data_IF_431263283823
#
_entry.id   IF_431263283823
#
_cell.length_a   1.000
_cell.length_b   1.000
_cell.length_c   1.000
_cell.angle_alpha   90.00
_cell.angle_beta   90.00
_cell.angle_gamma   90.00
#
_symmetry.space_group_name_H-M   'P 1'
#
loop_
_entity.id
_entity.type
_entity.pdbx_description
1 polymer ?
#
# COMPACT_ATOMS: atom_id res chain seq x y z
N UNK A 1 30.42 41.66 -30.79
CA UNK A 1 30.67 40.57 -30.29
C UNK A 1 29.21 40.20 -29.64
N UNK A 2 28.88 38.48 -30.37
CA UNK A 2 27.78 37.51 -30.25
C UNK A 2 27.83 37.59 -28.66
N UNK A 3 26.95 37.66 -28.06
CA UNK A 3 26.67 36.64 -26.63
C UNK A 3 26.51 35.28 -26.26
N UNK A 4 27.57 34.66 -25.68
CA UNK A 4 27.33 33.08 -25.99
C UNK A 4 26.18 33.05 -25.11
N UNK A 5 24.73 32.38 -25.50
CA UNK A 5 24.00 31.83 -24.37
C UNK A 5 24.54 30.07 -23.79
N UNK A 6 25.05 30.53 -22.98
CA UNK A 6 25.30 28.94 -22.06
C UNK A 6 24.11 28.34 -22.01
N UNK A 7 24.04 27.40 -22.83
CA UNK A 7 22.94 26.45 -22.53
C UNK A 7 23.45 25.48 -21.64
N UNK A 8 22.87 25.66 -20.22
CA UNK A 8 22.86 24.31 -19.31
C UNK A 8 21.96 23.63 -19.98
N UNK A 9 22.25 22.18 -20.34
CA UNK A 9 21.87 20.92 -20.60
C UNK A 9 21.32 20.94 -19.29
N UNK A 10 20.13 20.42 -19.25
CA UNK A 10 19.42 19.75 -18.02
C UNK A 10 20.03 18.21 -18.18
N UNK A 11 20.11 17.65 -16.94
CA UNK A 11 20.75 15.92 -17.36
C UNK A 11 19.91 15.24 -17.75
N UNK A 12 19.25 14.34 -18.46
CA UNK A 12 18.99 13.81 -19.00
C UNK A 12 18.48 12.49 -17.89
N UNK A 13 17.09 12.69 -17.72
CA UNK A 13 16.99 11.68 -16.76
C UNK A 13 16.79 10.28 -17.13
N UNK A 14 17.76 9.67 -16.20
CA UNK A 14 17.82 7.82 -16.30
C UNK A 14 16.56 7.32 -16.39
N UNK A 15 16.42 6.73 -18.04
CA UNK A 15 15.20 5.92 -17.68
C UNK A 15 15.51 4.53 -17.14
N UNK A 16 14.24 4.20 -16.82
CA UNK A 16 13.80 2.71 -16.71
C UNK A 16 13.90 1.98 -17.39
N UNK A 17 13.82 1.99 -18.84
CA UNK A 17 14.20 1.15 -19.81
C UNK A 17 15.57 0.76 -20.11
N UNK A 18 16.63 2.12 -20.23
CA UNK A 18 17.63 1.62 -20.21
C UNK A 18 18.69 0.91 -18.83
N UNK A 19 18.40 1.37 -17.72
CA UNK A 19 18.63 0.55 -16.34
C UNK A 19 18.03 -0.89 -16.90
N UNK A 20 16.63 -1.28 -17.00
CA UNK A 20 15.96 -2.78 -17.18
C UNK A 20 17.24 -3.21 -18.20
N UNK A 21 17.39 -2.70 -19.13
CA UNK A 21 18.31 -3.49 -20.49
C UNK A 21 19.68 -3.83 -19.96
N UNK A 22 20.01 -2.46 -19.54
CA UNK A 22 21.91 -3.11 -18.37
C UNK A 22 21.72 -3.92 -17.51
N UNK A 23 20.81 -4.48 -17.02
CA UNK A 23 20.51 -5.81 -16.30
C UNK A 23 20.16 -6.79 -17.24
N UNK A 24 19.09 -6.47 -17.80
CA UNK A 24 18.67 -7.98 -18.94
C UNK A 24 18.34 -7.44 -19.99
N UNK A 25 19.61 -7.38 -21.06
CA UNK A 25 19.39 -6.76 -22.63
C UNK A 25 18.13 -7.50 -23.56
N UNK A 26 17.46 -8.33 -22.85
CA UNK A 26 16.13 -8.86 -23.25
C UNK A 26 14.94 -8.24 -23.00
N UNK A 27 14.83 -7.51 -22.20
CA UNK A 27 14.11 -6.52 -21.62
C UNK A 27 14.10 -5.47 -23.12
N UNK A 28 12.71 -5.46 -24.05
CA UNK A 28 12.78 -4.27 -25.19
C UNK A 28 11.31 -3.45 -24.58
N UNK A 29 11.14 -2.48 -24.88
CA UNK A 29 9.60 -2.04 -24.89
C UNK A 29 8.66 -2.65 -25.89
N UNK A 30 8.76 -2.85 -26.67
CA UNK A 30 8.01 -3.31 -28.22
C UNK A 30 7.66 -4.37 -27.24
N UNK A 31 8.45 -5.38 -26.66
CA UNK A 31 7.55 -6.89 -26.22
C UNK A 31 7.08 -6.76 -24.96
N UNK A 32 6.99 -5.65 -24.00
CA UNK A 32 6.50 -5.32 -23.17
C UNK A 32 5.48 -4.39 -22.54
N UNK A 33 4.01 -4.91 -22.01
CA UNK A 33 3.24 -4.33 -21.65
C UNK A 33 3.56 -3.36 -20.23
N UNK A 34 3.21 -1.92 -19.83
CA UNK A 34 3.77 -1.50 -18.72
C UNK A 34 2.11 -1.84 -17.93
N UNK A 35 1.97 -2.27 -16.66
CA UNK A 35 0.98 -2.84 -15.42
C UNK A 35 1.24 -1.56 -15.05
N UNK A 36 0.47 -0.35 -15.04
CA UNK A 36 0.17 0.72 -13.48
C UNK A 36 -0.95 0.36 -13.00
N UNK A 37 -0.69 -0.22 -11.91
CA UNK A 37 -1.37 -0.65 -10.64
C UNK A 37 -1.70 0.08 -9.70
N UNK A 38 -2.78 0.57 -9.72
CA UNK A 38 -3.60 1.69 -9.07
C UNK A 38 -4.80 1.12 -8.18
N UNK A 39 -4.55 1.87 -6.56
CA UNK A 39 -5.83 1.31 -5.99
C UNK A 39 -7.04 1.87 -6.40
N UNK A 40 -8.30 0.48 -6.71
CA UNK A 40 -9.32 0.46 -6.74
C UNK A 40 -10.47 1.45 -5.64
N UNK A 41 -10.00 1.42 -4.83
CA UNK A 41 -11.11 1.65 -3.46
C UNK A 41 -11.36 0.33 -3.14
N UNK A 42 -11.37 -0.83 -3.41
CA UNK A 42 -11.21 -2.26 -2.85
C UNK A 42 -10.02 -2.48 -2.66
N UNK A 43 -9.30 -3.00 -3.45
CA UNK A 43 -7.74 -3.27 -3.39
C UNK A 43 -6.60 -2.03 -3.65
N UNK A 44 -6.05 -2.20 -2.44
CA UNK A 44 -4.88 -0.85 -2.51
C UNK A 44 -3.57 -2.22 -3.09
N UNK A 45 -3.37 -2.11 -4.36
CA UNK A 45 -1.69 -2.65 -4.35
C UNK A 45 -0.86 -2.77 -4.25
N UNK A 46 -0.73 -1.46 -3.49
CA UNK A 46 0.79 -1.52 -2.79
C UNK A 46 0.60 -2.59 -1.47
N UNK A 47 -0.82 -2.45 -0.36
CA UNK A 47 -0.69 -3.26 0.55
C UNK A 47 -0.28 -4.61 -0.07
N UNK A 48 -1.02 -5.09 -1.18
CA UNK A 48 -1.12 -6.21 -1.80
C UNK A 48 0.42 -6.68 -1.75
N UNK A 49 1.36 -5.54 -2.27
CA UNK A 49 2.41 -6.01 -2.39
C UNK A 49 3.62 -6.24 -0.94
N UNK A 50 2.81 -5.52 -0.21
CA UNK A 50 3.77 -5.80 1.00
C UNK A 50 3.31 -6.76 1.52
N UNK A 51 1.78 -7.40 1.22
CA UNK A 51 1.57 -8.90 2.33
C UNK A 51 2.74 -9.62 1.31
N UNK A 52 3.18 -9.73 0.08
CA UNK A 52 3.88 -10.50 -0.61
C UNK A 52 2.94 -11.51 -1.71
N UNK A 53 1.84 -10.87 -1.85
CA UNK A 53 0.99 -11.17 -2.65
C UNK A 53 0.75 -10.64 -4.60
N UNK A 54 1.26 -9.75 -4.40
CA UNK A 54 1.33 -8.61 -5.62
C UNK A 54 1.04 -9.82 -6.85
N UNK A 55 2.55 -10.58 -7.09
CA UNK A 55 2.51 -11.28 -8.73
C UNK A 55 0.95 -12.40 -8.59
N UNK A 56 0.65 -12.85 -7.51
CA UNK A 56 -0.57 -13.79 -8.06
C UNK A 56 -1.94 -12.99 -7.88
N UNK A 57 -1.88 -11.76 -7.54
CA UNK A 57 -3.04 -10.62 -7.53
C UNK A 57 -3.02 -10.04 -9.41
N UNK A 58 -1.75 -9.64 -9.52
CA UNK A 58 -1.67 -9.44 -10.64
C UNK A 58 -1.94 -9.90 -11.61
N UNK A 59 -1.67 -11.24 -11.92
CA UNK A 59 -2.15 -12.11 -13.02
C UNK A 59 -3.42 -12.25 -13.28
N UNK A 60 -4.26 -11.77 -12.08
CA UNK A 60 -5.72 -11.92 -12.44
C UNK A 60 -6.47 -10.79 -12.93
N UNK A 61 -6.92 -10.85 -14.67
CA UNK A 61 -7.19 -9.55 -15.11
C UNK A 61 -8.91 -9.74 -15.51
N UNK A 62 -9.71 -8.74 -15.99
CA UNK A 62 -10.51 -8.78 -16.18
C UNK A 62 -11.03 -8.80 -17.47
N UNK A 63 -9.81 -8.17 -18.37
CA UNK A 63 -9.32 -8.24 -19.94
C UNK A 63 -8.14 -8.55 -20.06
N UNK A 64 -8.27 -9.43 -21.12
CA UNK A 64 -6.86 -9.83 -22.04
C UNK A 64 -5.49 -8.71 -21.99
N UNK A 65 -5.14 -8.05 -20.86
CA UNK A 65 -4.68 -6.47 -20.79
C UNK A 65 -2.90 -7.06 -20.87
N UNK A 66 -2.26 -8.20 -20.63
CA UNK A 66 -1.07 -8.85 -20.96
C UNK A 66 -0.87 -9.37 -22.19
N UNK A 67 -1.44 -8.34 -23.16
CA UNK A 67 -1.08 -8.69 -24.46
C UNK A 67 0.36 -8.92 -25.28
N UNK A 68 1.55 -8.56 -24.78
CA UNK A 68 2.78 -8.72 -25.15
C UNK A 68 3.65 -9.68 -24.44
N UNK A 69 4.70 -10.24 -24.56
CA UNK A 69 5.57 -10.75 -24.24
C UNK A 69 6.25 -10.47 -22.32
N UNK A 70 6.28 -9.97 -22.36
CA UNK A 70 6.74 -8.88 -21.03
C UNK A 70 5.50 -8.19 -20.40
N UNK A 71 5.08 -8.15 -18.81
CA UNK A 71 4.51 -7.32 -18.06
C UNK A 71 5.40 -6.57 -17.15
N UNK A 72 5.77 -5.15 -17.07
CA UNK A 72 6.44 -4.47 -16.20
C UNK A 72 5.46 -3.81 -15.31
N UNK A 73 5.55 -4.03 -14.05
CA UNK A 73 4.37 -3.80 -13.18
C UNK A 73 5.02 -2.71 -12.49
N UNK A 74 4.16 -1.56 -12.11
CA UNK A 74 4.42 -0.52 -11.34
C UNK A 74 3.04 -0.38 -10.84
N UNK A 75 3.39 0.35 -9.23
CA UNK A 75 2.46 0.26 -8.15
C UNK A 75 2.28 1.82 -8.26
N UNK A 76 1.16 2.42 -8.02
CA UNK A 76 1.12 4.23 -7.81
C UNK A 76 1.72 3.88 -6.62
N UNK A 77 2.60 5.07 -5.54
CA UNK A 77 2.74 5.92 -4.81
C UNK A 77 1.72 6.53 -4.31
N UNK A 78 1.46 7.31 -3.11
CA UNK A 78 0.92 8.25 -2.31
C UNK A 78 1.20 9.56 -3.05
N UNK A 79 2.53 9.67 -3.51
CA UNK A 79 3.10 10.48 -4.26
C UNK A 79 2.12 10.85 -5.86
N UNK A 80 1.77 11.98 -6.25
CA UNK A 80 1.27 11.70 -7.26
C UNK A 80 2.39 11.57 -8.81
N UNK A 81 1.85 10.75 -9.53
CA UNK A 81 2.56 10.23 -10.82
C UNK A 81 3.72 9.52 -10.29
N UNK A 82 4.28 9.00 -8.86
CA UNK A 82 5.21 8.25 -8.46
C UNK A 82 5.16 6.79 -8.48
N UNK A 83 5.70 5.89 -9.13
CA UNK A 83 5.23 4.76 -8.92
C UNK A 83 6.64 3.16 -8.24
N UNK A 84 6.38 2.77 -7.85
CA UNK A 84 7.17 1.81 -7.12
C UNK A 84 7.39 0.62 -8.21
N UNK A 85 8.49 0.17 -8.31
CA UNK A 85 9.03 -1.19 -9.20
C UNK A 85 8.77 -2.31 -8.43
N UNK A 86 7.54 -2.91 -9.10
CA UNK A 86 7.37 -4.34 -8.94
C UNK A 86 7.75 -5.40 -9.74
N UNK A 87 8.99 -5.10 -10.51
CA UNK A 87 9.36 -6.63 -11.56
C UNK A 87 9.24 -6.39 -12.79
N UNK A 88 9.76 -7.06 -13.73
CA UNK A 88 9.34 -7.56 -14.80
C UNK A 88 8.87 -8.55 -14.83
N UNK A 89 7.86 -9.80 -15.36
CA UNK A 89 7.46 -11.00 -15.83
C UNK A 89 7.45 -11.04 -17.01
N UNK A 90 8.13 -12.29 -17.72
CA UNK A 90 7.74 -13.20 -18.34
C UNK A 90 5.99 -13.61 -18.59
N UNK A 91 5.13 -13.33 -19.77
CA UNK A 91 3.91 -14.18 -19.98
C UNK A 91 3.97 -14.74 -21.10
N UNK A 92 3.33 -16.49 -20.22
CA UNK A 92 3.20 -17.61 -20.94
C UNK A 92 2.05 -17.82 -21.50
N UNK A 93 0.59 -17.11 -21.03
CA UNK A 93 -0.31 -17.42 -21.79
C UNK A 93 -1.56 -16.89 -20.33
N UNK A 94 -2.64 -17.31 -20.39
CA UNK A 94 -3.85 -17.68 -19.54
C UNK A 94 -4.75 -18.69 -19.69
N UNK A 95 -5.66 -18.64 -18.92
CA UNK A 95 -6.56 -19.51 -18.34
C UNK A 95 -7.50 -18.46 -18.76
N UNK A 96 -9.02 -19.00 -19.48
CA UNK A 96 -10.13 -18.23 -19.40
C UNK A 96 -11.39 -18.97 -18.08
N UNK A 97 -11.75 -18.26 -17.37
CA UNK A 97 -12.86 -19.29 -16.78
C UNK A 97 -13.61 -17.90 -16.43
N UNK A 98 -15.26 -18.32 -16.29
CA UNK A 98 -16.33 -17.52 -15.56
C UNK A 98 -15.91 -17.03 -14.41
N UNK A 99 -16.87 -15.81 -13.90
CA UNK A 99 -16.08 -15.24 -12.82
C UNK A 99 -17.97 -15.95 -11.75
N UNK A 100 -17.23 -16.08 -10.65
CA UNK A 100 -18.15 -16.62 -9.60
C UNK A 100 -19.04 -16.33 -9.66
N UNK A 101 -19.65 -15.03 -9.51
CA UNK A 101 -20.55 -14.05 -9.04
C UNK A 101 -20.86 -13.28 -10.41
N UNK A 102 -20.65 -13.69 -11.32
CA UNK A 102 -20.84 -13.10 -12.64
C UNK A 102 -20.46 -13.87 -13.92
N UNK A 103 -21.28 -15.28 -14.07
CA UNK A 103 -20.97 -16.52 -15.45
C UNK A 103 -21.07 -15.68 -16.79
N UNK A 104 -21.67 -14.50 -16.84
CA UNK A 104 -21.39 -14.12 -18.78
C UNK A 104 -20.42 -13.37 -18.66
N UNK A 105 -19.47 -12.85 -17.67
CA UNK A 105 -17.78 -12.15 -17.58
C UNK A 105 -17.24 -13.10 -17.29
N UNK A 106 -15.98 -13.15 -18.07
CA UNK A 106 -14.77 -13.94 -18.31
C UNK A 106 -13.22 -13.50 -17.04
N UNK A 107 -12.58 -14.58 -16.63
CA UNK A 107 -11.83 -13.36 -15.63
C UNK A 107 -10.56 -14.07 -16.56
N UNK A 108 -9.59 -13.48 -16.86
CA UNK A 108 -8.31 -14.15 -17.34
C UNK A 108 -7.30 -14.38 -16.33
N UNK A 109 -6.47 -15.40 -16.28
CA UNK A 109 -5.82 -15.63 -14.96
C UNK A 109 -4.43 -16.56 -16.04
N UNK A 110 -3.21 -15.25 -15.87
CA UNK A 110 -2.24 -15.26 -16.59
C UNK A 110 -1.43 -16.01 -15.79
N UNK A 111 -0.46 -16.84 -16.21
CA UNK A 111 0.68 -17.72 -15.94
C UNK A 111 1.92 -16.59 -16.43
N UNK A 112 2.68 -16.40 -15.53
CA UNK A 112 3.67 -15.59 -15.19
C UNK A 112 4.87 -16.01 -14.65
N UNK A 113 5.91 -15.54 -14.80
CA UNK A 113 7.67 -15.91 -14.38
C UNK A 113 8.38 -14.27 -13.94
N UNK A 114 8.76 -14.22 -13.07
CA UNK A 114 9.28 -13.37 -12.41
C UNK A 114 10.83 -13.41 -12.74
N UNK A 115 10.96 -12.15 -14.02
CA UNK A 115 12.61 -11.80 -14.07
C UNK A 115 13.48 -11.55 -13.36
N UNK A 116 14.10 -12.70 -12.55
CA UNK A 116 15.16 -12.33 -11.39
C UNK A 116 16.28 -11.62 -11.34
N UNK A 117 16.47 -11.09 -12.77
CA UNK A 117 17.56 -10.20 -13.39
C UNK A 117 17.29 -8.93 -12.77
N UNK A 118 15.72 -8.52 -12.47
CA UNK A 118 15.68 -7.11 -12.32
C UNK A 118 15.10 -6.95 -10.72
N UNK A 119 15.30 -8.08 -9.97
CA UNK A 119 15.20 -8.02 -8.13
C UNK A 119 16.00 -7.00 -7.28
N UNK A 120 17.19 -6.63 -7.87
CA UNK A 120 17.63 -5.67 -6.93
C UNK A 120 17.05 -4.07 -7.00
N UNK A 121 16.04 -3.86 -7.97
CA UNK A 121 15.02 -3.10 -8.59
C UNK A 121 13.54 -3.16 -7.62
N UNK A 122 13.62 -3.73 -7.32
CA UNK A 122 12.15 -5.11 -6.68
C UNK A 122 11.85 -3.79 -5.39
N UNK A 123 10.86 -3.21 -5.40
CA UNK A 123 10.91 -2.56 -3.94
C UNK A 123 11.66 -1.24 -4.09
N UNK A 124 12.71 -0.96 -4.68
CA UNK A 124 13.57 -0.07 -4.32
C UNK A 124 13.22 0.58 -5.45
N UNK A 125 13.11 1.03 -6.70
CA UNK A 125 13.12 1.69 -7.88
C UNK A 125 12.30 2.50 -7.92
N UNK A 126 12.12 3.60 -7.45
CA UNK A 126 10.41 4.50 -7.28
C UNK A 126 10.73 5.63 -9.36
N UNK A 127 9.82 5.63 -10.03
CA UNK A 127 9.59 6.15 -11.21
C UNK A 127 8.88 6.97 -11.27
N UNK A 128 9.08 8.45 -11.84
CA UNK A 128 8.48 9.39 -12.14
C UNK A 128 7.70 8.91 -13.51
N UNK A 129 6.27 8.72 -13.43
CA UNK A 129 5.57 8.77 -15.03
C UNK A 129 4.26 9.54 -14.86
N UNK A 130 4.39 10.36 -15.64
CA UNK A 130 2.55 11.33 -15.38
C UNK A 130 1.84 10.35 -16.69
N UNK A 131 0.88 9.66 -16.10
CA UNK A 131 -0.26 8.58 -16.96
C UNK A 131 -0.29 9.76 -18.31
N UNK A 132 -0.92 9.50 -19.15
CA UNK A 132 -1.52 10.05 -20.37
C UNK A 132 -2.96 9.48 -19.76
N UNK A 133 -4.24 10.01 -19.59
CA UNK A 133 -5.50 9.85 -19.31
C UNK A 133 -5.60 8.51 -18.66
N UNK A 134 -6.52 7.33 -18.77
CA UNK A 134 -6.65 6.24 -17.89
C UNK A 134 -6.47 5.25 -17.91
N UNK A 135 -5.50 4.97 -19.00
CA UNK A 135 -5.18 3.39 -19.88
C UNK A 135 -4.53 3.18 -18.29
N UNK A 136 -4.55 2.17 -17.72
CA UNK A 136 -3.61 0.91 -16.55
C UNK A 136 -2.80 -0.02 -17.56
N UNK A 137 -2.97 -0.12 -18.71
CA UNK A 137 -1.74 -1.48 -19.56
C UNK A 137 -1.41 -0.54 -20.96
N UNK A 138 -0.73 0.40 -20.58
CA UNK A 138 0.11 1.03 -22.25
C UNK A 138 1.35 0.27 -22.65
N UNK A 139 1.41 0.44 -23.95
CA UNK A 139 2.65 -0.58 -24.02
C UNK A 139 3.94 0.29 -24.32
N UNK A 140 4.66 -0.43 -23.67
CA UNK A 140 5.97 0.48 -23.60
C UNK A 140 6.78 1.06 -24.91
N UNK A 141 6.87 0.19 -25.81
CA UNK A 141 6.93 1.55 -27.14
C UNK A 141 6.45 2.73 -27.12
N UNK A 142 5.38 3.12 -26.39
CA UNK A 142 5.05 4.41 -26.75
C UNK A 142 5.32 5.74 -25.41
N UNK A 143 5.53 5.00 -24.84
CA UNK A 143 5.92 5.64 -23.41
C UNK A 143 7.00 5.37 -22.69
N UNK A 144 8.18 4.37 -22.94
CA UNK A 144 9.57 4.17 -22.51
C UNK A 144 10.39 5.02 -22.07
N UNK A 145 10.29 6.00 -23.11
CA UNK A 145 10.96 7.44 -23.18
C UNK A 145 10.02 8.28 -22.36
N UNK A 146 9.18 8.69 -21.21
CA UNK A 146 8.88 8.54 -20.40
C UNK A 146 9.04 8.26 -18.90
N UNK A 147 9.35 7.30 -18.71
CA UNK A 147 9.51 6.15 -17.73
C UNK A 147 10.99 6.84 -16.84
N UNK A 148 10.79 8.06 -16.14
CA UNK A 148 12.09 8.31 -15.75
C UNK A 148 12.46 7.39 -14.43
N UNK A 149 13.59 7.17 -13.83
CA UNK A 149 14.30 6.64 -12.23
C UNK A 149 14.07 7.80 -11.82
N UNK A 150 13.49 8.19 -10.50
CA UNK A 150 13.22 9.34 -9.80
C UNK A 150 15.09 9.05 -8.71
N UNK A 151 14.60 7.90 -8.23
CA UNK A 151 15.59 7.20 -6.77
C UNK A 151 15.71 6.08 -6.62
N UNK A 152 16.37 5.45 -6.63
CA UNK A 152 16.42 3.88 -5.98
C UNK A 152 17.13 3.98 -4.22
N UNK A 153 16.36 3.74 -4.22
CA UNK A 153 16.16 3.06 -2.19
C UNK A 153 17.53 2.36 -2.02
N UNK A 154 18.05 2.16 -0.75
CA UNK A 154 18.72 1.51 -0.46
C UNK A 154 18.14 0.00 0.29
N UNK A 155 17.17 0.17 0.46
CA UNK A 155 16.43 -0.68 0.93
C UNK A 155 14.91 -1.05 0.47
N UNK A 156 14.45 -2.50 0.17
CA UNK A 156 12.87 -2.53 -0.61
C UNK A 156 11.91 -1.84 0.25
N UNK A 157 11.12 -0.96 -0.36
CA UNK A 157 10.07 -0.53 0.47
C UNK A 157 8.77 -1.27 1.11
N UNK A 158 8.98 -1.73 2.48
CA UNK A 158 8.19 -2.46 3.28
C UNK A 158 7.04 -1.67 4.24
N UNK A 159 6.73 -0.50 4.08
CA UNK A 159 5.64 0.46 4.57
C UNK A 159 5.75 1.78 3.87
N UNK A 160 4.76 2.90 3.41
CA UNK A 160 4.74 3.96 2.95
C UNK A 160 5.32 5.24 3.72
N UNK A 161 5.22 6.20 3.43
CA UNK A 161 5.39 7.12 4.33
C UNK A 161 4.12 7.73 5.04
N UNK A 162 3.90 8.27 5.83
CA UNK A 162 2.69 8.40 6.76
C UNK A 162 1.80 9.15 5.96
N UNK A 163 0.43 8.68 5.15
CA UNK A 163 -0.39 9.12 4.06
C UNK A 163 -1.35 10.30 4.63
N UNK A 164 -1.17 10.56 6.03
CA UNK A 164 -2.41 11.36 6.97
C UNK A 164 -3.32 10.77 7.46
N UNK A 165 -3.99 11.38 8.05
CA UNK A 165 -4.64 10.50 9.19
C UNK A 165 -5.79 10.33 8.65
N UNK A 166 -6.69 11.34 8.04
CA UNK A 166 -8.06 10.35 7.19
C UNK A 166 -7.55 9.10 6.34
N UNK A 167 -6.71 8.92 6.25
CA UNK A 167 -6.08 8.27 4.77
C UNK A 167 -5.46 6.72 5.34
N UNK A 168 -5.29 6.80 6.65
CA UNK A 168 -4.76 5.88 7.72
C UNK A 168 -5.38 4.41 7.57
N UNK A 169 -4.93 3.16 6.89
CA UNK A 169 -5.05 2.27 6.45
C UNK A 169 -3.71 1.02 6.82
N UNK A 170 -3.87 0.79 8.06
CA UNK A 170 -2.64 -0.39 8.50
C UNK A 170 -2.80 -1.48 8.63
N UNK A 171 -1.99 -2.64 8.20
CA UNK A 171 -2.94 -4.34 7.89
C UNK A 171 -1.29 -4.03 10.02
N UNK A 172 -1.67 -5.32 10.81
CA UNK A 172 -1.12 -5.73 11.80
C UNK A 172 0.38 -5.58 11.07
N UNK A 173 0.35 -6.39 10.69
CA UNK A 173 1.90 -6.46 9.89
C UNK A 173 2.62 -5.32 9.47
N UNK A 174 2.25 -4.11 8.82
CA UNK A 174 2.78 -2.66 9.07
C UNK A 174 2.90 -2.15 9.64
N UNK A 175 1.67 -2.32 10.99
CA UNK A 175 1.97 -1.73 12.38
C UNK A 175 3.14 -1.84 12.95
N UNK A 176 3.40 -3.44 12.52
CA UNK A 176 4.67 -3.60 13.58
C UNK A 176 6.01 -3.49 12.95
N UNK A 177 5.82 -3.22 11.59
CA UNK A 177 7.56 -2.77 10.87
C UNK A 177 7.20 -1.77 11.49
N UNK A 178 6.21 -0.39 11.24
CA UNK A 178 6.48 1.12 11.32
C UNK A 178 6.91 0.64 13.16
N UNK A 179 6.37 0.22 13.94
CA UNK A 179 6.75 0.42 15.32
C UNK A 179 8.37 -0.17 16.12
N UNK A 180 8.49 -1.24 15.49
CA UNK A 180 9.84 -1.61 15.39
C UNK A 180 10.74 -0.87 14.89
N UNK A 181 10.47 -0.18 13.33
CA UNK A 181 11.89 0.54 12.89
C UNK A 181 11.81 2.06 13.15
N UNK A 182 10.64 2.17 13.96
CA UNK A 182 10.05 3.69 14.89
C UNK A 182 10.09 4.83 13.30
N UNK A 183 9.93 4.31 12.59
CA UNK A 183 9.12 5.21 10.85
C UNK A 183 9.11 6.65 11.50
N UNK A 184 9.94 7.49 10.88
CA UNK A 184 9.96 8.82 11.59
C UNK A 184 8.29 9.79 11.29
N UNK A 185 8.22 9.64 9.81
CA UNK A 185 6.89 10.06 9.32
C UNK A 185 5.68 9.17 10.18
N UNK A 186 5.70 8.05 10.94
CA UNK A 186 4.38 7.56 11.35
C UNK A 186 4.33 7.87 12.54
N UNK A 187 5.33 8.22 13.16
CA UNK A 187 6.11 8.01 15.20
C UNK A 187 5.64 9.54 15.44
N UNK A 188 6.71 10.40 14.69
CA UNK A 188 5.99 12.06 14.59
C UNK A 188 4.60 12.55 14.35
N UNK A 189 3.98 11.89 13.27
CA UNK A 189 2.34 12.34 12.77
C UNK A 189 1.37 11.66 14.40
N UNK A 190 1.68 10.50 14.70
CA UNK A 190 0.59 9.89 15.79
C UNK A 190 0.89 9.72 16.71
N UNK A 191 2.09 10.18 17.29
CA UNK A 191 2.36 10.99 18.34
C UNK A 191 1.83 12.16 18.91
N UNK A 192 1.60 12.72 17.69
CA UNK A 192 1.70 15.04 17.67
C UNK A 192 0.22 14.85 18.44
N UNK A 193 -1.06 13.79 17.77
CA UNK A 193 -2.11 14.05 18.16
C UNK A 193 -2.81 12.99 18.91
N UNK A 194 -3.95 13.32 19.52
CA UNK A 194 -4.50 12.72 20.59
C UNK A 194 -5.96 12.60 19.41
N UNK A 195 -6.83 11.60 20.06
CA UNK A 195 -8.05 11.11 19.01
C UNK A 195 -8.14 9.83 19.00
N UNK A 196 -9.50 9.36 17.96
CA UNK A 196 -10.15 8.55 18.06
C UNK A 196 -9.87 7.32 17.55
N UNK A 197 -9.48 6.05 17.23
CA UNK A 197 -9.49 5.39 16.28
C UNK A 197 -10.05 4.31 16.21
N UNK A 198 -9.65 3.33 14.65
CA UNK A 198 -10.58 2.14 15.01
C UNK A 198 -9.44 0.94 14.72
N UNK A 199 -10.17 -0.26 15.11
CA UNK A 199 -9.35 -1.57 14.89
C UNK A 199 -10.32 -2.58 14.24
N UNK A 200 -10.25 -2.69 12.91
CA UNK A 200 -11.28 -3.88 12.35
C UNK A 200 -10.87 -5.43 12.12
N UNK A 201 -11.36 -6.04 12.44
CA UNK A 201 -11.24 -7.64 12.17
C UNK A 201 -11.22 -8.04 11.04
N UNK A 202 -10.48 -7.95 10.00
CA UNK A 202 -11.38 -8.41 8.52
C UNK A 202 -11.91 -9.71 8.57
N UNK A 203 -11.87 -10.87 9.33
CA UNK A 203 -12.21 -11.72 9.06
C UNK A 203 -13.38 -12.38 9.42
N UNK A 204 -13.82 -11.21 10.26
CA UNK A 204 -15.18 -11.44 10.93
C UNK A 204 -16.02 -10.06 10.71
N UNK A 205 -15.32 -8.63 9.88
CA UNK A 205 -15.29 -7.64 10.19
C UNK A 205 -16.00 -6.52 11.36
N UNK A 206 -15.67 -7.27 12.52
CA UNK A 206 -16.26 -6.66 13.97
C UNK A 206 -15.20 -5.52 14.22
N UNK A 207 -15.58 -4.66 15.11
CA UNK A 207 -15.01 -3.48 14.97
C UNK A 207 -14.19 -3.09 17.02
N UNK A 208 -13.49 -2.56 16.85
CA UNK A 208 -13.05 -1.87 17.88
C UNK A 208 -12.56 -0.29 17.84
N UNK A 209 -13.42 0.29 18.61
CA UNK A 209 -12.97 1.70 18.88
C UNK A 209 -12.44 2.05 20.26
N UNK A 210 -11.17 2.40 19.95
CA UNK A 210 -10.49 2.84 21.26
C UNK A 210 -9.90 4.65 21.18
N UNK A 211 -9.64 5.25 22.45
CA UNK A 211 -9.09 6.89 22.26
C UNK A 211 -7.45 6.41 22.65
N UNK A 212 -6.68 7.65 22.07
CA UNK A 212 -5.70 7.78 22.83
C UNK A 212 -5.60 9.65 23.50
N UNK A 213 -5.24 9.69 24.84
CA UNK A 213 -4.83 10.79 25.32
C UNK A 213 -3.54 10.64 25.85
N UNK A 214 -2.93 11.99 25.84
CA UNK A 214 -1.63 12.68 26.49
C UNK A 214 -0.60 12.45 25.70
N UNK A 215 0.92 12.44 26.21
CA UNK A 215 2.47 13.00 25.58
C UNK A 215 2.76 11.85 24.35
N UNK A 216 2.58 10.63 23.92
CA UNK A 216 2.45 10.00 23.20
C UNK A 216 1.36 9.57 22.18
N UNK A 217 0.54 10.58 22.07
CA UNK A 217 -0.95 10.17 21.27
C UNK A 217 -1.22 8.91 20.78
N UNK A 218 -1.97 8.82 19.77
CA UNK A 218 -2.55 7.71 19.21
C UNK A 218 -1.20 6.57 19.16
N UNK A 219 0.44 6.92 18.71
CA UNK A 219 1.15 6.35 18.51
C UNK A 219 1.78 5.27 19.63
N UNK A 220 1.36 5.57 21.21
CA UNK A 220 1.62 5.21 22.37
C UNK A 220 0.63 4.08 21.86
N UNK A 221 -0.65 3.88 21.69
CA UNK A 221 -1.70 2.72 22.04
C UNK A 221 -1.35 2.00 20.96
N UNK A 222 -0.62 2.60 19.60
CA UNK A 222 -1.04 1.49 18.51
C UNK A 222 0.95 0.67 19.22
N UNK A 223 1.45 1.12 19.24
CA UNK A 223 3.18 0.58 20.12
C UNK A 223 2.37 -0.54 20.96
N UNK A 224 1.56 -0.74 21.51
CA UNK A 224 1.24 -1.39 22.38
C UNK A 224 0.38 -2.61 21.77
N UNK A 225 -0.93 -2.72 20.98
CA UNK A 225 -0.99 -3.34 20.20
C UNK A 225 -0.20 -4.17 18.87
N UNK A 226 0.64 -3.48 18.58
CA UNK A 226 1.95 -4.24 17.93
C UNK A 226 2.54 -5.50 18.41
N UNK A 227 3.17 -4.72 20.06
CA UNK A 227 3.45 -5.50 20.76
C UNK A 227 2.78 -6.57 21.52
N UNK A 228 1.48 -6.87 21.43
CA UNK A 228 0.50 -8.01 22.02
C UNK A 228 -0.66 -8.21 21.58
N UNK A 229 -0.51 -7.78 20.54
CA UNK A 229 -1.95 -8.45 20.22
C UNK A 229 -3.38 -7.69 20.51
N UNK A 230 -3.36 -7.05 21.65
CA UNK A 230 -4.45 -6.94 22.37
C UNK A 230 -4.57 -5.57 22.94
N UNK A 231 -3.66 -4.43 23.06
CA UNK A 231 -3.20 -3.26 24.06
C UNK A 231 -3.66 -3.42 25.07
N UNK A 232 -3.88 -4.19 25.86
CA UNK A 232 -4.23 -4.55 26.88
C UNK A 232 -6.05 -4.32 27.37
N UNK A 233 -6.58 -4.86 26.13
CA UNK A 233 -7.95 -4.48 26.00
C UNK A 233 -8.92 -6.23 26.28
N UNK A 234 -9.25 -6.07 27.53
CA UNK A 234 -10.26 -7.11 28.07
C UNK A 234 -10.60 -8.38 26.83
N UNK A 235 -11.64 -7.98 25.62
CA UNK A 235 -12.12 -8.36 24.90
C UNK A 235 -11.41 -8.93 23.66
N UNK A 236 -10.44 -7.71 23.28
CA UNK A 236 -8.90 -8.40 22.30
C UNK A 236 -8.18 -9.69 22.80
N UNK A 237 -7.92 -8.89 24.04
CA UNK A 237 -6.89 -10.25 24.76
C UNK A 237 -7.88 -11.72 24.73
N UNK A 238 -9.35 -11.91 25.49
CA UNK A 238 -9.83 -12.93 25.19
C UNK A 238 -9.92 -13.19 23.79
N UNK A 239 -10.39 -12.54 22.70
CA UNK A 239 -10.52 -13.26 21.71
C UNK A 239 -9.33 -13.58 20.76
N UNK A 240 -8.15 -13.14 21.23
CA UNK A 240 -6.75 -14.07 21.24
C UNK A 240 -6.34 -14.86 21.91
N UNK A 241 -6.94 -15.47 23.08
CA UNK A 241 -6.81 -16.58 23.75
C UNK A 241 -7.19 -17.69 23.13
N UNK A 242 -8.59 -16.90 22.39
CA UNK A 242 -9.55 -18.24 22.31
C UNK A 242 -9.58 -18.58 20.47
N UNK A 243 -8.79 -17.92 20.14
CA UNK A 243 -8.51 -17.94 18.30
C UNK A 243 -6.98 -17.72 17.75
N UNK A 244 -6.03 -18.24 19.00
CA UNK A 244 -4.81 -17.96 18.92
C UNK A 244 -4.50 -16.61 18.59
N UNK A 245 -3.15 -16.13 19.35
CA UNK A 245 -2.19 -14.91 19.01
C UNK A 245 -2.26 -14.69 17.64
N UNK A 246 -2.37 -15.40 16.71
CA UNK A 246 -1.98 -15.20 14.89
C UNK A 246 -3.27 -14.58 14.43
N UNK A 247 -4.38 -14.47 15.17
CA UNK A 247 -5.52 -13.83 14.72
C UNK A 247 -5.60 -12.58 14.67
N UNK A 248 -4.31 -11.89 15.85
CA UNK A 248 -4.00 -10.79 15.11
C UNK A 248 -3.41 -9.74 14.08
N UNK A 249 -3.27 -10.78 12.65
CA UNK A 249 -3.33 -10.78 11.75
C UNK A 249 -4.25 -9.81 10.84
N UNK A 250 -5.08 -10.77 11.34
CA UNK A 250 -6.07 -10.21 10.77
C UNK A 250 -6.64 -8.55 11.17
N UNK A 251 -6.04 -7.91 11.89
CA UNK A 251 -6.28 -6.71 12.58
C UNK A 251 -6.09 -5.59 11.66
N UNK A 252 -6.52 -4.64 11.07
CA UNK A 252 -6.56 -3.17 10.35
C UNK A 252 -6.67 -2.41 11.39
N UNK A 253 -5.71 -1.09 11.57
CA UNK A 253 -6.55 0.03 11.96
C UNK A 253 -6.41 1.30 11.59
N UNK A 254 -6.59 2.00 11.35
CA UNK A 254 -7.57 3.59 10.96
C UNK A 254 -7.30 4.25 12.25
N UNK A 255 -7.21 6.07 11.62
CA UNK A 255 -7.77 6.91 12.64
C UNK A 255 -9.07 7.51 12.13
N UNK A 256 -10.11 7.33 13.09
CA UNK A 256 -10.90 7.82 12.76
C UNK A 256 -11.52 9.37 12.98
N UNK A 257 -10.96 10.02 13.83
CA UNK A 257 -10.86 11.40 14.57
C UNK A 257 -9.68 11.84 15.41
N UNK A 258 -9.26 12.85 14.71
CA UNK A 258 -8.07 13.80 15.81
C UNK A 258 -8.91 14.60 16.42
N UNK A 259 -8.42 14.81 17.54
CA UNK A 259 -8.85 15.52 18.56
C UNK A 259 -8.41 17.14 18.27
N UNK A 260 -8.93 18.12 18.50
CA UNK A 260 -8.26 19.58 18.88
C UNK A 260 -7.24 19.36 19.57
N UNK A 261 -6.32 20.53 19.37
CA UNK A 261 -5.16 20.81 20.26
C UNK A 261 -5.63 21.17 21.87
N UNK A 262 -6.71 22.18 21.83
CA UNK A 262 -7.77 22.65 23.18
C UNK A 262 -8.52 21.38 23.61
N UNK A 263 -8.60 20.44 23.26
CA UNK A 263 -9.64 18.85 23.64
C UNK A 263 -9.03 18.56 24.92
N UNK A 264 -9.85 18.55 25.77
CA UNK A 264 -9.33 17.80 27.14
C UNK A 264 -9.46 16.37 26.63
N UNK A 265 -9.46 15.54 27.70
CA UNK A 265 -9.07 14.07 28.02
C UNK A 265 -10.83 13.44 27.96
N UNK A 266 -11.59 14.03 28.87
CA UNK A 266 -13.29 13.79 28.74
C UNK A 266 -13.88 14.27 27.25
N UNK A 267 -13.27 15.59 26.57
CA UNK A 267 -13.81 15.23 25.16
C UNK A 267 -13.36 14.12 24.08
N UNK A 268 -11.83 13.46 24.63
CA UNK A 268 -11.85 12.46 23.40
C UNK A 268 -12.48 11.43 24.06
N UNK A 269 -13.10 11.23 25.33
CA UNK A 269 -13.51 10.01 25.60
C UNK A 269 -15.72 10.01 25.36
N UNK A 270 -15.59 11.13 25.33
CA UNK A 270 -17.04 11.75 24.60
C UNK A 270 -17.14 11.29 23.62
N UNK A 271 -16.14 11.58 22.49
CA UNK A 271 -16.18 11.20 21.22
C UNK A 271 -15.94 9.64 20.68
N UNK A 272 -15.11 8.95 21.22
CA UNK A 272 -15.26 7.49 21.30
C UNK A 272 -16.03 6.87 21.84
N UNK A 273 -16.86 7.38 22.75
CA UNK A 273 -18.36 7.10 22.73
C UNK A 273 -19.37 7.28 22.08
N UNK A 274 -19.23 8.35 21.25
CA UNK A 274 -19.92 8.75 19.73
C UNK A 274 -19.77 7.82 18.69
N UNK A 275 -18.28 7.42 18.64
CA UNK A 275 -18.34 6.56 17.83
C UNK A 275 -18.96 4.96 17.93
N UNK A 276 -18.60 4.78 19.41
CA UNK A 276 -18.93 3.49 20.11
C UNK A 276 -20.58 3.14 19.67
N UNK A 277 -21.08 4.45 19.95
CA UNK A 277 -22.66 4.30 19.96
C UNK A 277 -22.99 4.11 18.33
N UNK A 278 -22.53 4.96 17.54
CA UNK A 278 -23.04 5.32 15.54
C UNK A 278 -22.94 4.22 15.63
N UNK A 279 -21.30 3.15 15.46
CA UNK A 279 -20.98 2.06 14.68
C UNK A 279 -21.21 0.63 15.89
N UNK A 280 -22.43 0.68 16.66
CA UNK A 280 -22.74 -0.33 17.51
C UNK A 280 -21.75 -1.18 18.15
N UNK A 281 -20.68 -0.94 18.35
CA UNK A 281 -19.29 -1.74 18.12
C UNK A 281 -19.61 -2.28 20.02
N UNK A 282 -20.27 -1.96 21.04
CA UNK A 282 -20.50 -2.44 22.09
C UNK A 282 -21.59 -3.87 21.87
N UNK A 283 -22.57 -3.96 21.12
CA UNK A 283 -23.89 -5.06 20.86
C UNK A 283 -22.86 -6.25 19.53
N UNK A 284 -22.15 -5.62 18.60
CA UNK A 284 -21.84 -5.87 17.65
C UNK A 284 -20.08 -6.37 17.51
N UNK A 285 -19.07 -5.34 18.03
CA UNK A 285 -18.19 -4.96 18.21
C UNK A 285 -17.70 -5.69 19.06
N UNK A 286 -15.88 -5.27 19.02
CA UNK A 286 -15.23 -5.39 20.62
C UNK A 286 -15.24 -4.63 21.91
N UNK A 287 -15.91 -3.78 22.21
CA UNK A 287 -16.02 -2.54 22.96
C UNK A 287 -17.03 -3.04 24.28
N UNK A 288 -16.28 -3.32 25.33
CA UNK A 288 -16.73 -4.17 26.66
C UNK A 288 -17.44 -2.87 27.24
N UNK A 289 -17.26 -1.48 27.19
CA UNK A 289 -17.10 -0.44 27.80
C UNK A 289 -17.95 0.29 27.41
#
# INVERSE_FOLDING_TARGET
MASSKTHTEEPHPLLLFDLLQSLDATIIPEDCKVHLARSTGIDDPLNVYFAGEFDEWQRSQTKRNFGRKLVLSLISLPSPNYWLFAGVHDVMGYTERARRNRPDKSIYVYTTSRRGSTDALLGRAVVYFKRPGRNSYPNADKWSHLLAVSHIREDRLRVVEFPGYMQTLLSKQHLDIIVKDQTPSWKSALSSVAGVYVITDTKTGKLYIGSAVGEHGIWGRWSQYSKTGHGGNRELKQLLTEQGPEHADCFQFGVLETADTRATENDVLLRESHWKRLLLTRDHGYNAN
#
